data_IF_202638083502
#
_entry.id   IF_202638083502
#
_cell.length_a   1.000
_cell.length_b   1.000
_cell.length_c   1.000
_cell.angle_alpha   90.00
_cell.angle_beta   90.00
_cell.angle_gamma   90.00
#
_symmetry.space_group_name_H-M   'P 1'
#
loop_
_entity.id
_entity.type
_entity.pdbx_description
1 polymer ?
#
# COMPACT_ATOMS: atom_id res chain seq x y z
N UNK A 1 4.86 -25.57 16.21
CA UNK A 1 4.92 -25.94 14.82
C UNK A 1 3.55 -26.57 14.29
N UNK A 2 2.92 -26.18 13.60
CA UNK A 2 1.99 -26.52 12.93
C UNK A 2 2.30 -28.01 12.60
N UNK A 3 2.24 -29.23 12.53
CA UNK A 3 2.24 -30.53 12.30
C UNK A 3 0.89 -30.94 11.39
N UNK A 4 1.04 -30.57 10.07
CA UNK A 4 -0.19 -30.98 8.67
C UNK A 4 -0.27 -32.17 8.88
N UNK A 5 -1.33 -32.98 9.86
CA UNK A 5 -1.32 -34.40 9.81
C UNK A 5 -2.09 -34.99 8.40
N UNK A 6 -2.17 -34.30 7.37
CA UNK A 6 -2.74 -34.93 5.95
C UNK A 6 -2.17 -34.69 5.17
N UNK A 7 -1.03 -36.03 4.36
CA UNK A 7 -0.65 -35.96 3.64
C UNK A 7 -0.95 -35.36 2.15
N UNK A 8 -0.10 -35.36 1.15
CA UNK A 8 -0.76 -34.82 -0.20
C UNK A 8 -1.89 -36.95 -0.73
N UNK A 9 -2.04 -37.23 0.24
CA UNK A 9 -2.79 -39.13 -0.77
C UNK A 9 -4.44 -39.11 0.32
N UNK A 10 -3.55 -38.29 1.34
CA UNK A 10 -5.12 -38.25 2.06
C UNK A 10 -6.21 -37.07 1.42
N UNK A 11 -6.26 -36.14 0.56
CA UNK A 11 -7.38 -35.52 -0.17
C UNK A 11 -7.60 -36.03 -1.89
N UNK A 12 -6.96 -37.39 -2.04
CA UNK A 12 -6.92 -38.03 -3.47
C UNK A 12 -7.93 -38.76 -3.83
N UNK A 13 -8.77 -39.01 -2.23
CA UNK A 13 -10.07 -39.69 -1.88
C UNK A 13 -11.52 -38.48 -1.99
N UNK A 14 -11.17 -37.68 -1.52
CA UNK A 14 -11.82 -36.62 -1.34
C UNK A 14 -12.95 -36.02 -2.58
N UNK A 15 -14.36 -36.18 -2.30
CA UNK A 15 -15.06 -36.09 -3.74
C UNK A 15 -15.69 -34.56 -2.88
N UNK A 16 -14.99 -33.76 -3.49
CA UNK A 16 -15.33 -32.13 -3.06
C UNK A 16 -17.03 -32.05 -3.75
N UNK A 17 -17.98 -31.78 -3.22
CA UNK A 17 -19.26 -31.30 -2.63
C UNK A 17 -19.40 -29.74 -3.26
N UNK A 18 -19.88 -29.00 -3.93
CA UNK A 18 -20.58 -27.71 -3.97
C UNK A 18 -21.38 -27.00 -2.92
N UNK A 19 -21.14 -26.71 -1.80
CA UNK A 19 -21.60 -26.02 -1.18
C UNK A 19 -22.94 -24.43 -1.77
N UNK A 20 -23.84 -24.38 -1.00
CA UNK A 20 -24.31 -23.16 -1.54
C UNK A 20 -24.54 -22.28 -0.14
N UNK A 21 -24.37 -21.03 0.22
CA UNK A 21 -24.89 -20.08 1.51
C UNK A 21 -25.74 -19.21 1.00
N UNK A 22 -26.59 -19.08 1.77
CA UNK A 22 -27.61 -17.94 1.69
C UNK A 22 -27.09 -16.39 1.73
N UNK A 23 -27.57 -15.40 1.07
CA UNK A 23 -26.97 -14.29 1.52
C UNK A 23 -27.64 -13.31 0.69
N UNK A 24 -27.77 -11.68 1.81
CA UNK A 24 -28.58 -10.69 0.45
C UNK A 24 -28.56 -10.87 -0.80
N UNK A 25 -29.63 -10.71 -1.48
CA UNK A 25 -29.43 -10.45 -2.70
C UNK A 25 -29.40 -8.74 -3.14
N UNK A 26 -28.02 -8.56 -4.09
CA UNK A 26 -27.73 -7.76 -4.60
C UNK A 26 -28.50 -6.60 -5.55
N UNK A 27 -28.97 -5.68 -5.65
CA UNK A 27 -30.16 -5.19 -5.98
C UNK A 27 -29.83 -4.41 -7.35
N UNK A 28 -28.42 -3.72 -7.44
CA UNK A 28 -27.61 -2.97 -8.27
C UNK A 28 -26.45 -3.82 -9.33
N UNK A 29 -26.00 -3.48 -10.42
CA UNK A 29 -24.86 -4.26 -11.09
C UNK A 29 -23.40 -4.25 -10.38
N UNK A 30 -23.41 -2.90 -9.59
CA UNK A 30 -22.03 -2.44 -9.41
C UNK A 30 -21.31 -2.79 -8.17
N UNK A 31 -22.06 -3.37 -6.76
CA UNK A 31 -21.50 -3.65 -5.65
C UNK A 31 -21.17 -5.14 -4.99
N UNK A 32 -20.98 -5.93 -6.49
CA UNK A 32 -20.81 -7.56 -6.01
C UNK A 32 -19.47 -7.27 -5.44
N UNK A 33 -18.49 -6.58 -5.50
CA UNK A 33 -16.89 -6.80 -5.29
C UNK A 33 -17.67 -6.21 -3.30
N UNK A 34 -18.20 -5.84 -3.37
CA UNK A 34 -18.27 -4.74 -1.62
C UNK A 34 -19.11 -6.14 -0.98
N UNK A 35 -19.78 -6.84 -1.68
CA UNK A 35 -20.22 -8.08 -1.16
C UNK A 35 -19.32 -9.04 -0.99
N UNK A 36 -18.77 -9.71 -1.85
CA UNK A 36 -18.06 -10.63 -2.02
C UNK A 36 -17.03 -10.54 -0.85
N UNK A 37 -16.47 -9.24 -0.79
CA UNK A 37 -15.44 -8.51 0.33
C UNK A 37 -15.74 -9.15 1.78
N UNK A 38 -17.28 -8.64 1.86
CA UNK A 38 -18.12 -8.34 3.12
C UNK A 38 -17.99 -9.85 3.36
N UNK A 39 -18.73 -10.89 2.72
CA UNK A 39 -18.43 -12.49 2.86
C UNK A 39 -17.47 -13.00 3.54
N UNK A 40 -16.03 -12.62 2.64
CA UNK A 40 -15.05 -12.98 2.88
C UNK A 40 -14.55 -12.41 4.32
N UNK A 41 -14.84 -11.36 5.07
CA UNK A 41 -14.67 -10.85 5.94
C UNK A 41 -14.95 -11.92 7.01
N UNK A 42 -16.83 -11.96 7.00
CA UNK A 42 -17.33 -12.79 7.63
C UNK A 42 -17.16 -14.02 8.02
N UNK A 43 -16.32 -14.65 6.81
CA UNK A 43 -16.24 -16.26 6.43
C UNK A 43 -14.95 -16.61 7.78
N UNK A 44 -14.04 -15.63 7.33
CA UNK A 44 -12.15 -15.54 8.15
C UNK A 44 -12.42 -15.29 9.50
N UNK A 45 -13.61 -14.29 10.39
CA UNK A 45 -13.97 -14.01 11.53
C UNK A 45 -14.78 -14.96 11.96
N UNK A 46 -15.31 -16.09 11.49
CA UNK A 46 -15.96 -17.00 12.22
C UNK A 46 -15.63 -18.28 11.84
N UNK A 47 -14.24 -18.15 11.52
CA UNK A 47 -13.48 -19.61 11.58
C UNK A 47 -12.95 -20.53 12.76
N UNK A 48 -13.26 -21.19 12.71
CA UNK A 48 -13.40 -22.62 12.04
C UNK A 48 -15.00 -22.93 11.56
N UNK A 49 -16.19 -22.08 11.44
CA UNK A 49 -16.94 -22.02 11.33
C UNK A 49 -17.58 -21.76 10.20
N UNK A 50 -18.30 -22.83 9.50
CA UNK A 50 -18.78 -22.36 8.30
C UNK A 50 -20.19 -21.48 8.46
N UNK A 51 -19.90 -20.07 7.71
CA UNK A 51 -21.51 -19.13 7.90
C UNK A 51 -22.34 -19.70 7.14
N UNK A 52 -23.70 -20.00 7.82
CA UNK A 52 -25.14 -20.13 6.82
C UNK A 52 -25.48 -19.66 6.41
N UNK A 53 -26.00 -18.18 6.92
CA UNK A 53 -26.00 -16.92 6.11
C UNK A 53 -25.11 -15.71 6.18
N UNK A 54 -25.18 -14.76 5.14
CA UNK A 54 -24.66 -13.20 4.67
C UNK A 54 -25.86 -12.47 4.79
N UNK A 55 -26.13 -11.78 5.63
CA UNK A 55 -26.64 -10.71 5.90
C UNK A 55 -25.58 -9.35 6.02
N UNK A 56 -25.93 -8.88 4.95
CA UNK A 56 -25.21 -7.12 4.22
C UNK A 56 -26.41 -6.07 3.53
N UNK A 57 -26.33 -5.17 4.38
CA UNK A 57 -27.16 -4.13 4.36
C UNK A 57 -26.82 -3.52 2.83
N UNK A 58 -27.76 -3.62 1.92
CA UNK A 58 -27.55 -3.45 0.67
C UNK A 58 -28.10 -1.77 0.01
N UNK A 59 -28.60 -1.28 0.67
CA UNK A 59 -29.04 0.01 0.56
C UNK A 59 -27.45 1.07 0.13
N UNK A 60 -27.94 1.90 -0.52
CA UNK A 60 -26.57 3.08 -1.20
C UNK A 60 -25.86 3.27 -0.18
N UNK A 61 -26.46 4.11 1.03
CA UNK A 61 -25.70 4.48 2.06
C UNK A 61 -24.82 3.62 2.80
N UNK A 62 -25.63 2.44 2.85
CA UNK A 62 -24.58 1.06 3.83
C UNK A 62 -23.58 1.01 3.20
N UNK A 63 -23.75 0.55 1.63
CA UNK A 63 -22.93 -0.07 0.44
C UNK A 63 -21.39 1.42 0.36
N UNK A 64 -21.90 2.39 0.34
CA UNK A 64 -21.19 3.71 0.48
C UNK A 64 -20.27 3.44 1.41
N UNK A 65 -20.66 3.23 2.84
CA UNK A 65 -19.98 3.05 3.94
C UNK A 65 -19.19 1.81 4.07
N UNK A 66 -19.79 1.01 3.53
CA UNK A 66 -18.59 -0.27 3.64
C UNK A 66 -17.20 -0.03 2.56
N UNK A 67 -17.49 0.42 1.63
CA UNK A 67 -16.08 0.71 0.63
C UNK A 67 -15.37 1.64 1.53
N UNK A 68 -16.06 2.96 1.97
CA UNK A 68 -15.52 3.38 2.95
C UNK A 68 -14.53 3.05 4.02
N UNK A 69 -15.12 1.97 4.56
CA UNK A 69 -14.56 1.44 5.92
C UNK A 69 -13.33 0.36 5.42
N UNK A 70 -13.85 -0.20 4.12
CA UNK A 70 -12.66 -1.41 4.08
C UNK A 70 -11.43 -0.64 3.26
N UNK A 71 -11.61 0.71 2.60
CA UNK A 71 -10.58 1.80 2.16
C UNK A 71 -9.78 2.25 3.27
N UNK A 72 -10.31 2.78 4.54
CA UNK A 72 -9.93 2.85 6.05
C UNK A 72 -8.78 1.91 6.34
N UNK A 73 -9.69 0.40 6.06
CA UNK A 73 -8.61 -0.38 6.95
C UNK A 73 -7.92 -0.43 6.13
N UNK A 74 -7.62 -0.98 5.13
CA UNK A 74 -6.81 -1.14 4.03
C UNK A 74 -5.70 0.03 3.90
N UNK A 75 -5.71 1.18 4.34
CA UNK A 75 -4.24 2.61 4.25
C UNK A 75 -4.49 2.55 5.85
N UNK A 76 -4.62 2.25 6.98
CA UNK A 76 -4.64 1.98 8.17
C UNK A 76 -3.72 0.53 8.54
N UNK A 77 -3.67 -0.65 7.18
CA UNK A 77 -2.39 -1.60 7.01
C UNK A 77 -1.67 -1.41 6.62
N UNK A 78 -1.42 -0.25 6.04
CA UNK A 78 -0.20 -0.09 5.06
C UNK A 78 0.36 0.67 5.63
N UNK A 79 2.09 0.17 4.42
CA UNK A 79 3.14 0.79 5.30
C UNK A 79 3.36 2.09 4.82
N UNK A 80 3.70 2.99 5.23
CA UNK A 80 4.01 4.89 5.20
C UNK A 80 5.18 4.92 3.56
N UNK A 81 4.72 5.35 2.53
CA UNK A 81 5.27 5.89 1.52
C UNK A 81 6.52 7.01 2.11
N UNK A 82 6.15 7.77 3.11
CA UNK A 82 7.80 8.91 3.32
C UNK A 82 8.75 8.24 3.45
N UNK A 83 9.29 7.52 3.86
CA UNK A 83 10.32 6.71 3.98
C UNK A 83 11.10 5.84 2.37
N UNK A 84 10.30 6.09 1.46
CA UNK A 84 10.51 5.73 -0.05
C UNK A 84 9.75 6.29 -1.28
N UNK A 85 11.24 6.69 -1.89
CA UNK A 85 10.84 6.68 -3.41
C UNK A 85 9.81 6.54 -4.02
N UNK A 86 8.88 7.97 -3.86
CA UNK A 86 7.18 7.57 -4.98
C UNK A 86 7.87 7.02 -6.16
N UNK A 87 8.45 7.55 -6.89
CA UNK A 87 9.32 6.66 -8.23
C UNK A 87 9.17 5.14 -8.11
N UNK A 88 10.87 4.93 -7.71
CA UNK A 88 11.28 3.78 -7.78
C UNK A 88 11.11 2.49 -6.16
N UNK A 89 10.13 3.08 -5.68
CA UNK A 89 10.18 2.29 -4.06
C UNK A 89 11.06 1.88 -3.37
N UNK A 90 12.36 2.77 -3.64
CA UNK A 90 13.43 2.05 -2.91
C UNK A 90 13.47 3.32 -1.69
N UNK A 91 14.11 2.76 -0.86
CA UNK A 91 14.67 3.71 0.60
C UNK A 91 15.97 4.40 0.24
N UNK A 92 17.21 3.71 -0.01
CA UNK A 92 18.16 4.18 -0.16
C UNK A 92 18.78 3.48 -1.39
N UNK A 93 19.45 4.24 -2.46
CA UNK A 93 19.90 3.70 -3.70
C UNK A 93 21.83 2.98 -3.43
N UNK A 94 22.03 2.24 -4.01
CA UNK A 94 22.96 1.39 -3.58
C UNK A 94 24.24 2.52 -3.38
N UNK A 95 24.96 2.18 -2.74
CA UNK A 95 26.35 3.26 -1.99
C UNK A 95 26.81 3.66 -3.29
N UNK A 96 27.29 2.99 -4.19
CA UNK A 96 27.89 3.46 -5.41
C UNK A 96 26.64 4.57 -6.53
N UNK A 97 26.26 5.11 -6.19
CA UNK A 97 25.28 6.53 -6.39
C UNK A 97 26.06 7.56 -5.66
N UNK A 98 26.88 8.27 -6.33
CA UNK A 98 27.48 9.73 -5.39
C UNK A 98 25.81 10.48 -4.93
N UNK A 99 25.98 10.41 -3.99
CA UNK A 99 24.91 11.07 -3.01
C UNK A 99 23.51 11.05 -3.70
N UNK A 100 22.45 9.91 -3.41
CA UNK A 100 21.22 9.88 -3.42
C UNK A 100 20.52 11.38 -2.54
N UNK A 101 20.28 12.07 -3.11
CA UNK A 101 20.06 13.17 -3.34
C UNK A 101 18.53 13.39 -3.11
N UNK A 102 17.28 13.29 -2.05
CA UNK A 102 16.40 13.30 -2.04
C UNK A 102 15.82 14.85 -2.10
N UNK A 103 14.68 14.62 -3.01
CA UNK A 103 13.60 15.79 -3.26
C UNK A 103 11.74 15.53 -2.81
N UNK A 104 11.34 16.79 -2.10
CA UNK A 104 10.19 16.39 -1.90
C UNK A 104 9.35 17.16 -2.51
N UNK A 105 8.09 17.12 -2.97
CA UNK A 105 7.20 17.86 -3.96
C UNK A 105 6.52 18.43 -3.35
N UNK A 106 6.50 20.03 -3.08
CA UNK A 106 5.84 20.84 -1.86
C UNK A 106 4.24 20.38 -2.14
N UNK A 107 3.43 20.18 -3.23
CA UNK A 107 2.07 20.18 -3.81
C UNK A 107 1.95 18.80 -2.78
N UNK A 108 2.50 17.78 -3.11
CA UNK A 108 1.59 16.12 -2.70
C UNK A 108 2.75 15.86 -1.66
N UNK A 109 3.74 16.40 -1.20
CA UNK A 109 4.50 15.63 0.01
C UNK A 109 5.34 14.50 -0.44
N UNK A 110 5.28 14.36 -1.70
CA UNK A 110 5.65 12.75 -1.85
C UNK A 110 7.23 12.95 -2.05
N UNK A 111 8.77 12.11 -1.53
CA UNK A 111 9.40 12.11 -1.70
C UNK A 111 10.14 11.41 -2.92
N UNK A 112 11.53 12.00 -3.66
CA UNK A 112 11.54 11.50 -4.90
C UNK A 112 13.40 11.13 -4.75
N UNK A 113 14.41 10.41 -5.38
CA UNK A 113 15.33 10.68 -5.64
C UNK A 113 15.61 11.48 -6.62
N UNK A 114 16.31 12.17 -6.44
CA UNK A 114 16.63 12.95 -7.43
C UNK A 114 17.08 12.46 -8.99
N UNK A 115 18.02 11.31 -8.74
CA UNK A 115 18.25 10.42 -10.09
C UNK A 115 16.97 9.99 -10.73
N UNK A 116 16.02 9.55 -10.02
CA UNK A 116 14.67 8.82 -10.66
C UNK A 116 13.80 10.38 -11.38
N UNK A 117 14.20 11.20 -11.02
CA UNK A 117 13.68 12.65 -12.21
C UNK A 117 14.45 12.97 -12.71
N UNK A 118 15.67 12.79 -12.97
CA UNK A 118 16.72 13.21 -14.11
C UNK A 118 17.24 14.05 -13.84
N UNK A 119 16.87 14.78 -12.61
CA UNK A 119 17.68 16.10 -12.18
C UNK A 119 19.18 15.67 -11.60
N UNK A 120 20.23 16.39 -12.85
CA UNK A 120 21.81 15.85 -12.42
C UNK A 120 21.98 17.19 -11.24
N UNK A 121 22.77 16.49 -10.35
CA UNK A 121 22.59 17.42 -9.57
C UNK A 121 24.01 18.55 -9.72
N UNK A 122 23.60 19.89 -10.10
CA UNK A 122 24.72 20.61 -10.85
C UNK A 122 25.93 20.58 -9.78
N UNK A 123 27.09 19.53 -10.12
CA UNK A 123 28.37 19.34 -9.30
C UNK A 123 28.78 20.54 -10.13
N UNK A 124 29.32 21.50 -9.09
CA UNK A 124 29.76 23.47 -9.07
C UNK A 124 31.20 23.45 -9.91
N UNK A 125 31.20 23.04 -11.04
CA UNK A 125 32.33 23.07 -11.76
C UNK A 125 32.23 24.74 -12.55
N UNK A 126 32.81 25.87 -12.36
CA UNK A 126 32.25 27.08 -12.86
C UNK A 126 33.42 26.68 -14.08
N UNK A 127 32.46 26.56 -15.52
CA UNK A 127 32.26 27.20 -16.41
C UNK A 127 31.20 28.39 -16.51
N UNK A 128 31.71 29.47 -16.93
CA UNK A 128 30.72 30.56 -16.99
C UNK A 128 30.41 30.25 -18.22
N UNK A 129 29.00 29.94 -18.90
CA UNK A 129 28.46 30.56 -19.94
C UNK A 129 27.06 31.40 -19.60
N UNK A 130 26.82 32.29 -20.45
CA UNK A 130 25.58 33.26 -19.75
C UNK A 130 23.86 32.37 -20.59
N UNK A 131 23.15 33.00 -19.84
CA UNK A 131 21.41 32.49 -20.42
C UNK A 131 21.20 30.60 -19.99
N UNK A 132 21.01 31.24 -19.01
CA UNK A 132 19.68 29.97 -18.00
C UNK A 132 18.86 30.48 -17.38
N UNK A 133 17.63 30.96 -17.41
CA UNK A 133 16.35 31.49 -16.27
C UNK A 133 16.83 30.96 -15.19
N UNK A 134 17.24 31.34 -13.93
CA UNK A 134 17.14 30.96 -12.78
C UNK A 134 15.74 30.47 -12.12
N UNK A 135 16.12 29.46 -11.60
CA UNK A 135 15.81 28.36 -10.20
C UNK A 135 16.41 28.76 -9.27
N UNK A 136 15.58 30.20 -8.07
CA UNK A 136 17.05 29.62 -6.94
C UNK A 136 16.44 28.22 -6.38
N UNK A 137 17.30 27.29 -6.25
CA UNK A 137 16.99 26.77 -4.85
C UNK A 137 17.43 26.43 -3.62
N UNK A 138 17.18 27.23 -2.34
CA UNK A 138 17.86 27.15 -1.21
C UNK A 138 17.48 25.64 -0.84
N UNK A 139 19.14 25.21 -0.58
CA UNK A 139 18.68 23.59 -0.09
C UNK A 139 18.67 24.19 1.68
N UNK A 140 17.59 23.70 2.06
CA UNK A 140 17.80 23.23 3.74
C UNK A 140 18.82 22.08 4.16
N UNK A 141 19.90 22.53 4.40
CA UNK A 141 20.98 21.80 5.64
C UNK A 141 20.20 21.74 7.09
N UNK A 142 19.33 20.75 7.35
CA UNK A 142 18.47 20.41 8.32
C UNK A 142 17.73 19.61 8.07
N UNK A 143 17.80 17.99 8.23
CA UNK A 143 17.63 17.64 10.01
C UNK A 143 18.20 16.38 9.37
N UNK A 144 19.23 15.16 10.13
CA UNK A 144 18.83 14.19 10.60
C UNK A 144 20.03 14.16 11.67
N UNK A 145 20.15 14.70 13.25
CA UNK A 145 20.94 14.72 14.39
C UNK A 145 19.61 14.28 15.29
N UNK A 146 19.18 12.89 15.50
CA UNK A 146 18.27 12.08 16.34
C UNK A 146 19.05 10.63 16.58
N UNK A 147 19.73 10.13 17.26
CA UNK A 147 19.91 9.25 18.30
C UNK A 147 21.17 9.50 18.61
N UNK A 148 20.59 9.24 19.98
CA UNK A 148 21.87 9.68 21.18
C UNK A 148 21.32 9.84 22.70
N UNK A 149 21.07 8.16 23.68
CA UNK A 149 21.78 7.86 24.52
C UNK A 149 21.14 6.68 24.86
N UNK A 150 21.49 5.35 25.02
CA UNK A 150 21.23 4.28 26.40
C UNK A 150 22.18 4.76 27.16
N UNK A 151 21.98 5.47 28.28
CA UNK A 151 22.52 5.09 29.39
C UNK A 151 21.79 5.05 30.91
#
# INVERSE_FOLDING_TARGET
>A
MRRNRLGKEDWVNIKWQPGKITHTFQKDPTSCGAFVMQMAKMTVKEFPKVPQTFHIKSSKQCLQHIRRDMAEEILKGSVSKDDFCSFCGIEDLPTTAVDAVWIQCETCGRWFHTQCLGVTCCTNTQKKDPVARGIVFCVSSQTKEAIGEFV
#
